data_IF_827707988221
#
_entry.id   IF_827707988221
#
_cell.length_a   1.000
_cell.length_b   1.000
_cell.length_c   1.000
_cell.angle_alpha   90.00
_cell.angle_beta   90.00
_cell.angle_gamma   90.00
#
_symmetry.space_group_name_H-M   'P 1'
#
loop_
_entity.id
_entity.type
_entity.pdbx_description
1 polymer ?
#
# COMPACT_ATOMS: atom_id res chain seq x y z
N UNK A 1 2.40 0.91 26.77
CA UNK A 1 1.66 0.34 25.81
C UNK A 1 0.77 1.62 24.40
N UNK A 2 1.69 2.17 23.90
CA UNK A 2 0.94 3.18 22.54
C UNK A 2 0.17 1.93 21.88
N UNK A 3 -1.10 2.04 21.81
CA UNK A 3 -2.23 1.96 21.05
C UNK A 3 -2.26 2.32 19.92
N UNK A 4 -1.65 2.44 18.38
CA UNK A 4 -1.70 2.93 17.32
C UNK A 4 -2.69 1.84 16.87
N UNK A 5 -4.20 2.89 17.81
CA UNK A 5 -5.76 2.76 17.09
C UNK A 5 -5.28 2.79 15.26
N UNK A 6 -5.75 1.94 14.89
CA UNK A 6 -5.89 1.87 13.17
C UNK A 6 -6.83 2.64 12.88
N UNK A 7 -6.54 4.15 12.72
CA UNK A 7 -7.54 5.25 12.27
C UNK A 7 -7.86 4.61 10.92
N UNK A 8 -9.42 4.15 10.92
CA UNK A 8 -9.93 4.42 9.78
C UNK A 8 -9.71 5.58 8.52
N UNK A 9 -9.50 5.93 7.96
CA UNK A 9 -10.05 6.78 6.98
C UNK A 9 -11.30 6.95 6.83
N UNK A 10 -11.95 7.88 7.08
CA UNK A 10 -12.90 8.68 6.73
C UNK A 10 -13.97 8.12 5.26
N UNK A 11 -15.41 7.53 5.00
CA UNK A 11 -15.48 6.93 4.05
C UNK A 11 -15.57 8.14 2.57
N UNK A 12 -15.58 9.63 3.71
CA UNK A 12 -15.57 10.89 2.43
C UNK A 12 -14.20 10.78 1.86
N UNK A 13 -13.34 10.65 2.53
CA UNK A 13 -11.59 10.57 2.36
C UNK A 13 -11.13 9.30 1.09
N UNK A 14 -11.77 8.41 0.97
CA UNK A 14 -12.00 7.29 0.30
C UNK A 14 -12.72 7.57 -0.90
N UNK A 15 -13.85 8.11 -1.10
CA UNK A 15 -14.23 8.63 -2.05
C UNK A 15 -13.24 10.12 -3.12
N UNK A 16 -13.30 10.74 -2.09
CA UNK A 16 -12.12 11.81 -2.70
C UNK A 16 -10.95 11.37 -2.93
N UNK A 17 -10.31 10.25 -2.62
CA UNK A 17 -8.91 9.67 -3.20
C UNK A 17 -9.75 9.00 -4.92
N UNK A 18 -10.15 8.31 -4.66
CA UNK A 18 -10.66 7.47 -5.75
C UNK A 18 -11.37 8.73 -6.99
N UNK A 19 -11.72 9.74 -6.22
CA UNK A 19 -12.03 10.66 -7.37
C UNK A 19 -10.98 11.74 -8.37
N UNK A 20 -10.08 11.59 -7.43
CA UNK A 20 -8.90 12.13 -7.35
C UNK A 20 -8.34 11.49 -8.39
N UNK A 21 -8.09 10.53 -8.36
CA UNK A 21 -7.31 8.98 -9.16
C UNK A 21 -7.77 9.32 -10.39
N UNK A 22 -9.04 9.16 -10.80
CA UNK A 22 -10.17 8.72 -11.86
C UNK A 22 -10.29 10.42 -12.77
N UNK A 23 -10.01 11.53 -12.03
CA UNK A 23 -10.27 12.78 -12.56
C UNK A 23 -8.33 13.20 -13.21
N UNK A 24 -7.50 12.69 -12.39
CA UNK A 24 -5.64 12.28 -13.11
C UNK A 24 -5.77 12.00 -14.05
N UNK A 25 -6.02 10.27 -14.17
CA UNK A 25 -6.07 9.91 -14.96
C UNK A 25 -6.71 10.37 -16.44
N UNK A 26 -7.96 10.49 -16.27
CA UNK A 26 -8.75 11.12 -17.02
C UNK A 26 -8.33 12.44 -18.02
N UNK A 27 -7.54 13.39 -17.62
CA UNK A 27 -7.38 14.85 -17.64
C UNK A 27 -5.84 14.39 -18.41
N UNK A 28 -5.27 13.17 -18.35
CA UNK A 28 -3.94 12.88 -18.71
C UNK A 28 -4.22 12.54 -20.25
N UNK A 29 -5.15 10.92 -20.01
CA UNK A 29 -5.62 10.83 -21.47
C UNK A 29 -6.04 11.77 -21.98
N UNK A 30 -6.87 12.68 -21.58
CA UNK A 30 -7.42 13.98 -22.79
C UNK A 30 -6.54 14.56 -23.33
N UNK A 31 -5.71 15.24 -23.02
CA UNK A 31 -4.06 15.36 -22.86
C UNK A 31 -3.21 14.79 -23.92
N UNK A 32 -3.14 13.24 -23.97
CA UNK A 32 -2.86 12.49 -24.42
C UNK A 32 -3.71 12.32 -26.55
N UNK A 33 -4.75 12.59 -26.25
CA UNK A 33 -5.73 12.55 -27.15
C UNK A 33 -5.22 14.02 -28.22
N UNK A 34 -5.54 15.08 -27.59
CA UNK A 34 -5.11 16.46 -28.10
C UNK A 34 -4.19 16.93 -28.69
N UNK A 35 -3.00 15.87 -28.34
CA UNK A 35 -1.69 16.48 -28.89
C UNK A 35 -1.95 16.06 -30.69
N UNK A 36 -1.29 17.11 -30.87
CA UNK A 36 -1.25 17.41 -32.71
C UNK A 36 0.11 16.48 -33.04
N UNK A 37 0.10 14.96 -32.96
CA UNK A 37 0.86 13.71 -32.94
C UNK A 37 0.24 12.86 -33.85
N UNK A 38 1.78 12.70 -34.16
CA UNK A 38 1.07 11.21 -34.94
C UNK A 38 1.02 9.97 -33.71
N UNK A 39 -0.47 9.17 -34.74
CA UNK A 39 -0.75 8.19 -34.03
C UNK A 39 0.02 7.11 -32.85
N UNK A 40 1.54 7.07 -33.37
CA UNK A 40 2.48 6.19 -33.10
C UNK A 40 3.17 6.87 -31.34
N UNK A 41 2.76 7.96 -31.66
CA UNK A 41 3.76 8.50 -30.52
C UNK A 41 2.76 8.62 -29.57
N UNK A 42 1.48 9.03 -29.83
CA UNK A 42 0.67 8.82 -28.74
C UNK A 42 0.56 7.61 -28.27
N UNK A 43 0.75 6.18 -29.00
CA UNK A 43 0.52 5.48 -28.51
C UNK A 43 1.63 4.81 -27.53
N UNK A 44 2.97 5.11 -27.76
CA UNK A 44 4.20 5.09 -27.09
C UNK A 44 3.93 5.96 -25.63
N UNK A 45 3.32 7.13 -25.57
CA UNK A 45 2.83 7.89 -24.29
C UNK A 45 1.49 7.01 -23.42
N UNK A 46 0.29 6.84 -24.06
CA UNK A 46 -0.64 5.60 -23.18
C UNK A 46 0.28 4.54 -22.92
N UNK A 47 1.05 3.71 -23.61
CA UNK A 47 1.79 2.81 -22.91
C UNK A 47 2.53 3.22 -21.79
N UNK A 48 3.42 3.92 -21.64
CA UNK A 48 4.34 4.94 -20.58
C UNK A 48 3.21 5.16 -19.43
N UNK A 49 2.11 5.74 -19.23
CA UNK A 49 1.39 5.91 -18.32
C UNK A 49 0.54 4.65 -17.97
N UNK A 50 -0.16 3.46 -18.55
CA UNK A 50 -0.58 2.95 -18.08
C UNK A 50 0.81 1.75 -17.53
N UNK A 51 1.87 1.84 -17.94
CA UNK A 51 2.70 0.97 -17.38
C UNK A 51 3.24 1.40 -15.55
N UNK A 52 2.83 3.03 -15.55
CA UNK A 52 3.51 4.08 -14.65
C UNK A 52 2.25 3.63 -13.44
N UNK A 53 1.10 3.95 -14.17
CA UNK A 53 -0.03 3.50 -13.24
C UNK A 53 0.19 2.18 -12.55
N UNK A 54 0.02 0.77 -13.48
CA UNK A 54 0.35 -0.14 -13.27
C UNK A 54 1.39 -0.59 -11.99
N UNK A 55 2.62 -0.08 -12.29
CA UNK A 55 4.05 -0.33 -11.13
C UNK A 55 3.27 0.41 -10.32
N UNK A 56 2.83 1.29 -10.09
CA UNK A 56 2.73 2.27 -8.99
C UNK A 56 1.55 1.15 -7.77
N UNK A 57 0.67 0.72 -8.37
CA UNK A 57 -0.46 -0.02 -7.46
C UNK A 57 0.32 -1.12 -7.43
N UNK A 58 0.88 -2.08 -7.73
CA UNK A 58 2.03 -3.17 -7.28
C UNK A 58 3.26 -2.38 -5.96
N UNK A 59 3.34 -1.49 -6.72
CA UNK A 59 4.43 -1.03 -5.47
C UNK A 59 3.84 -0.83 -4.30
N UNK A 60 2.20 -0.26 -4.68
CA UNK A 60 1.34 0.50 -3.20
C UNK A 60 1.07 -1.18 -2.41
N UNK A 61 0.50 -2.29 -3.51
CA UNK A 61 0.39 -3.34 -2.68
C UNK A 61 1.43 -3.86 -1.65
N UNK A 62 2.70 -4.03 -2.33
CA UNK A 62 3.80 -4.69 -2.09
C UNK A 62 4.48 -3.83 -0.67
N UNK A 63 4.12 -2.53 -0.83
CA UNK A 63 4.93 -1.47 0.57
C UNK A 63 3.59 -1.93 1.37
N UNK A 64 2.40 -2.26 1.45
CA UNK A 64 1.15 -3.16 2.48
C UNK A 64 1.33 -3.80 3.06
N UNK A 65 1.74 -4.77 2.13
CA UNK A 65 2.59 -6.38 2.50
C UNK A 65 3.60 -6.39 3.37
N UNK A 66 4.11 -5.66 2.84
CA UNK A 66 5.63 -5.40 3.79
C UNK A 66 5.33 -4.94 5.14
N UNK A 67 4.00 -3.72 5.51
CA UNK A 67 3.65 -3.29 6.16
C UNK A 67 2.98 -4.34 7.34
N UNK A 68 2.23 -4.83 7.13
CA UNK A 68 1.87 -6.03 7.59
C UNK A 68 2.53 -7.00 7.65
N UNK A 69 3.32 -7.42 7.31
CA UNK A 69 4.19 -8.48 7.50
C UNK A 69 5.18 -8.21 8.97
N UNK A 70 5.36 -7.32 8.77
CA UNK A 70 6.54 -6.24 9.61
C UNK A 70 5.42 -6.31 11.29
N UNK A 71 4.37 -5.78 11.22
CA UNK A 71 3.60 -6.15 12.50
C UNK A 71 3.01 -6.98 12.91
N UNK A 72 3.12 -8.49 12.08
CA UNK A 72 2.75 -9.66 12.22
C UNK A 72 4.03 -10.39 12.90
N UNK A 73 5.13 -10.00 12.82
CA UNK A 73 6.53 -10.95 12.80
C UNK A 73 6.86 -10.35 14.59
N UNK A 74 6.84 -8.72 14.77
CA UNK A 74 7.07 -8.25 15.56
C UNK A 74 6.05 -8.76 16.95
N UNK A 75 4.66 -9.51 16.52
CA UNK A 75 4.17 -9.95 17.78
C UNK A 75 4.05 -11.06 17.77
N UNK A 76 4.72 -12.30 16.94
CA UNK A 76 5.27 -13.51 17.02
C UNK A 76 6.40 -13.55 18.00
N UNK A 77 7.12 -12.76 17.65
CA UNK A 77 8.82 -12.69 18.08
C UNK A 77 8.16 -12.28 20.14
N UNK A 78 7.39 -11.04 20.26
CA UNK A 78 6.75 -10.99 21.19
C UNK A 78 6.30 -12.39 22.17
N UNK A 79 5.44 -13.21 21.28
CA UNK A 79 4.66 -14.52 22.13
C UNK A 79 6.00 -15.37 22.00
N UNK A 80 6.45 -15.34 21.16
CA UNK A 80 7.98 -16.28 21.15
C UNK A 80 8.44 -16.21 22.48
N UNK A 81 9.30 -15.38 22.94
CA UNK A 81 9.58 -14.20 24.23
C UNK A 81 8.85 -15.14 25.35
N UNK A 82 7.95 -14.42 25.16
CA UNK A 82 7.24 -15.15 26.42
C UNK A 82 7.00 -16.74 26.96
N UNK A 83 6.76 -17.53 25.98
CA UNK A 83 6.98 -18.88 25.96
C UNK A 83 8.22 -19.38 26.37
N UNK A 84 9.08 -19.02 25.73
CA UNK A 84 10.78 -18.72 26.17
C UNK A 84 10.85 -18.70 27.57
N UNK A 85 10.41 -17.74 28.43
CA UNK A 85 10.27 -17.16 29.42
C UNK A 85 9.48 -18.24 30.24
N UNK A 86 8.19 -18.61 30.17
CA UNK A 86 7.52 -19.21 30.35
C UNK A 86 7.80 -20.60 31.33
N UNK A 87 8.61 -21.05 30.25
CA UNK A 87 9.31 -22.59 29.58
C UNK A 87 10.71 -22.75 30.81
N UNK A 88 11.16 -21.20 31.51
CA UNK A 88 12.93 -21.25 31.69
C UNK A 88 12.66 -20.63 32.97
N UNK A 89 11.21 -20.59 33.43
CA UNK A 89 11.49 -19.69 35.10
C UNK A 89 12.10 -20.65 36.23
N UNK A 90 12.59 -19.59 36.31
CA UNK A 90 13.35 -20.55 37.62
C UNK A 90 12.94 -20.12 39.05
N UNK A 91 11.63 -19.84 39.27
CA UNK A 91 10.58 -19.77 40.25
C UNK A 91 9.63 -21.27 40.60
N UNK A 92 9.17 -21.61 39.91
CA UNK A 92 8.63 -22.72 39.63
C UNK A 92 9.32 -24.09 40.82
N UNK A 93 9.86 -24.07 41.90
CA UNK A 93 10.62 -24.97 42.52
C UNK A 93 9.60 -24.75 43.71
N UNK A 94 8.32 -25.37 43.73
CA UNK A 94 7.74 -26.60 44.38
C UNK A 94 6.75 -27.46 44.15
#
# INVERSE_FOLDING_TARGET
MQTIGTQKDSPAWVIQTWAAFVISISMTTFGIVNLPVNGWVKGFMGMGMAFSVGSTFTLAKTTRDLHENRRLTARLDEAKVEKLLSQHDPLNFK
#
